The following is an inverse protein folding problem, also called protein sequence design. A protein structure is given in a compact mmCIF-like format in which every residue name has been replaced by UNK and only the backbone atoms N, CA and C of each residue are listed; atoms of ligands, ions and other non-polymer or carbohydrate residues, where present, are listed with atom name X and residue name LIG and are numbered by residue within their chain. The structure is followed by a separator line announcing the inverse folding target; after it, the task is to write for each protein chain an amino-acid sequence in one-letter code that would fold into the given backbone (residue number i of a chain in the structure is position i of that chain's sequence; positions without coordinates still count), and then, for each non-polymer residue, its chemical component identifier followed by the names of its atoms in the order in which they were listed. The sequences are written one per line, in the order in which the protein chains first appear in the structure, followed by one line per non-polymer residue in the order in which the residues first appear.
data_IF_598361468359
#
_entry.id   IF_598361468359
#
_cell.length_a   1.000
_cell.length_b   1.000
_cell.length_c   1.000
_cell.angle_alpha   90.00
_cell.angle_beta   90.00
_cell.angle_gamma   90.00
#
_symmetry.space_group_name_H-M   'P 1'
#
loop_
_entity.id
_entity.type
_entity.pdbx_description
1 polymer ?
#
# COMPACT_ATOMS: atom_id res chain seq x y z
N UNK A 1 15.56 16.87 -33.40
CA UNK A 1 16.65 16.79 -34.09
C UNK A 1 17.70 18.13 -34.55
N UNK A 2 19.10 18.28 -35.06
CA UNK A 2 20.02 16.91 -34.83
C UNK A 2 21.04 17.15 -34.02
N UNK A 3 22.00 16.22 -33.77
CA UNK A 3 22.84 15.83 -34.43
C UNK A 3 23.63 14.59 -33.63
N UNK A 4 24.19 13.31 -34.58
CA UNK A 4 24.53 12.37 -33.49
C UNK A 4 25.94 12.15 -34.36
N UNK A 5 26.68 10.94 -33.68
CA UNK A 5 27.67 9.89 -33.94
C UNK A 5 28.77 10.27 -33.26
N UNK A 6 29.59 8.97 -32.95
CA UNK A 6 30.89 8.25 -32.63
C UNK A 6 30.69 7.06 -31.54
N UNK A 7 31.00 5.98 -32.31
CA UNK A 7 31.39 5.34 -32.94
C UNK A 7 32.20 3.64 -32.35
N UNK A 8 32.13 2.39 -32.74
CA UNK A 8 32.43 1.09 -33.16
C UNK A 8 33.16 1.11 -32.44
N UNK A 9 33.33 -0.39 -32.31
CA UNK A 9 33.65 -1.82 -32.38
C UNK A 9 34.11 -2.63 -31.09
N UNK A 10 34.26 -3.78 -30.84
CA UNK A 10 34.36 -4.85 -32.04
C UNK A 10 34.85 -6.09 -31.15
N UNK A 11 34.16 -7.44 -31.58
CA UNK A 11 34.16 -8.40 -31.49
C UNK A 11 34.94 -9.28 -29.76
N UNK A 12 34.36 -10.24 -29.09
CA UNK A 12 34.15 -11.76 -29.51
C UNK A 12 33.54 -12.80 -28.64
N UNK A 13 33.21 -13.86 -28.46
CA UNK A 13 33.19 -15.01 -28.61
C UNK A 13 33.92 -15.55 -27.39
N UNK A 14 33.17 -15.89 -26.40
CA UNK A 14 33.13 -17.19 -25.64
C UNK A 14 34.31 -18.49 -25.56
N UNK A 15 35.12 -18.85 -24.77
CA UNK A 15 34.87 -20.18 -24.55
C UNK A 15 35.07 -20.26 -23.22
N UNK A 16 34.48 -21.57 -22.13
CA UNK A 16 34.76 -21.86 -20.54
C UNK A 16 35.65 -22.87 -20.83
N UNK A 17 35.73 -23.25 -19.46
CA UNK A 17 35.10 -24.35 -18.95
C UNK A 17 35.27 -24.83 -17.40
N UNK A 18 34.05 -24.95 -16.54
CA UNK A 18 33.28 -26.01 -15.90
C UNK A 18 33.95 -26.33 -14.87
N UNK A 19 33.32 -26.56 -13.72
CA UNK A 19 33.24 -27.23 -12.59
C UNK A 19 32.10 -26.88 -11.68
N UNK A 20 31.02 -27.31 -11.09
CA UNK A 20 31.70 -28.80 -10.58
C UNK A 20 29.83 -28.52 -10.05
N UNK A 21 28.85 -29.96 -10.20
CA UNK A 21 27.76 -30.43 -9.83
C UNK A 21 26.99 -29.64 -8.61
N UNK A 22 26.22 -29.39 -8.18
CA UNK A 22 25.30 -28.69 -7.65
C UNK A 22 24.85 -29.25 -6.21
N UNK A 23 25.65 -28.92 -5.05
CA UNK A 23 25.04 -28.94 -3.88
C UNK A 23 23.78 -28.44 -3.94
N UNK A 24 22.53 -29.00 -3.64
CA UNK A 24 21.48 -28.64 -3.62
C UNK A 24 21.38 -27.56 -2.35
N UNK A 25 22.37 -27.08 -1.99
CA UNK A 25 22.07 -25.54 -1.10
C UNK A 25 20.74 -25.27 -1.16
N UNK A 26 19.78 -24.77 -0.73
CA UNK A 26 19.11 -23.69 -0.95
C UNK A 26 19.29 -22.33 -1.44
N UNK A 27 19.75 -22.08 -3.22
CA UNK A 27 20.59 -21.63 -3.84
C UNK A 27 19.57 -20.11 -3.47
N UNK A 28 20.66 -19.47 -2.31
CA UNK A 28 20.40 -18.32 -1.62
C UNK A 28 19.95 -17.38 -2.26
N UNK A 29 20.44 -17.49 -3.61
CA UNK A 29 19.64 -16.38 -4.68
C UNK A 29 18.66 -16.20 -4.90
N UNK A 30 18.19 -17.72 -5.34
CA UNK A 30 16.70 -17.49 -5.68
C UNK A 30 16.03 -17.73 -4.32
N UNK A 31 16.42 -17.99 -3.48
CA UNK A 31 15.60 -17.60 -1.96
C UNK A 31 15.08 -16.22 -1.84
N UNK A 32 16.38 -15.35 -1.88
CA UNK A 32 16.60 -13.92 -1.82
C UNK A 32 15.45 -13.29 -2.96
N UNK A 33 15.19 -13.95 -4.38
CA UNK A 33 14.82 -13.91 -5.90
C UNK A 33 12.97 -14.03 -5.12
N UNK A 34 13.06 -15.39 -4.58
CA UNK A 34 11.58 -15.36 -4.29
C UNK A 34 11.30 -14.79 -2.69
N UNK A 35 11.96 -14.01 -1.55
CA UNK A 35 11.56 -13.64 -0.90
C UNK A 35 11.14 -12.18 -1.41
N UNK A 36 12.28 -11.41 -2.42
CA UNK A 36 11.89 -10.30 -2.89
C UNK A 36 10.65 -10.13 -3.77
N UNK A 37 10.23 -11.15 -4.89
CA UNK A 37 8.98 -11.50 -5.16
C UNK A 37 7.39 -11.52 -4.31
N UNK A 38 7.94 -12.34 -2.81
CA UNK A 38 6.88 -12.67 -2.14
C UNK A 38 6.23 -11.89 -1.69
N UNK A 39 5.00 -11.80 -1.79
CA UNK A 39 3.82 -10.45 -1.50
C UNK A 39 4.41 -10.41 0.27
N UNK A 40 4.28 -9.31 0.53
CA UNK A 40 4.84 -8.77 1.65
C UNK A 40 3.61 -9.02 2.58
N UNK A 41 3.55 -9.83 3.72
CA UNK A 41 3.32 -10.23 4.40
C UNK A 41 2.32 -8.69 5.37
N UNK A 42 2.83 -8.13 5.46
CA UNK A 42 2.36 -6.43 5.96
C UNK A 42 1.91 -6.01 4.93
N UNK A 43 1.51 -6.68 3.94
CA UNK A 43 0.15 -5.56 3.02
C UNK A 43 -0.77 -6.24 3.83
N UNK A 44 -1.42 -5.36 4.94
CA UNK A 44 -2.40 -5.19 5.13
C UNK A 44 -3.47 -5.32 3.53
N UNK A 45 -3.80 -6.44 3.27
CA UNK A 45 -4.53 -7.36 2.58
C UNK A 45 -5.83 -7.63 2.91
N UNK A 46 -6.93 -6.23 2.37
CA UNK A 46 -8.15 -6.54 2.69
C UNK A 46 -8.92 -7.43 1.84
N UNK A 47 -8.26 -8.74 1.78
CA UNK A 47 -9.16 -9.49 1.52
C UNK A 47 -9.41 -10.69 2.35
N UNK A 48 -11.20 -10.63 2.40
CA UNK A 48 -11.41 -11.72 2.97
C UNK A 48 -11.74 -11.94 4.38
N UNK A 49 -12.61 -10.94 5.32
CA UNK A 49 -13.52 -11.60 6.41
C UNK A 49 -13.02 -11.98 6.86
N UNK A 50 -12.84 -11.64 8.15
CA UNK A 50 -13.12 -11.90 9.48
C UNK A 50 -12.21 -11.42 10.46
N UNK A 51 -12.21 -10.07 11.51
CA UNK A 51 -11.90 -9.83 12.51
C UNK A 51 -10.71 -9.35 12.01
N UNK A 52 -10.13 -8.03 11.44
CA UNK A 52 -8.97 -7.24 11.51
C UNK A 52 -8.85 -6.66 13.09
N UNK A 53 -8.12 -7.25 14.07
CA UNK A 53 -8.01 -6.90 15.64
C UNK A 53 -9.51 -6.87 16.21
N UNK A 54 -9.35 -6.32 17.37
CA UNK A 54 -10.54 -5.39 17.70
C UNK A 54 -11.02 -4.23 17.29
N UNK A 55 -11.17 -4.33 15.76
CA UNK A 55 -12.10 -3.50 15.22
C UNK A 55 -13.05 -3.55 14.64
N UNK A 56 -13.75 -2.42 15.80
CA UNK A 56 -15.39 -2.52 15.53
C UNK A 56 -15.94 -2.01 14.40
N UNK A 57 -16.74 -1.96 13.52
CA UNK A 57 -17.29 -1.53 12.47
C UNK A 57 -19.14 -0.67 12.87
N UNK A 58 -19.06 0.59 12.94
CA UNK A 58 -20.12 1.31 12.95
C UNK A 58 -20.49 1.75 12.11
N UNK A 59 -21.60 1.24 12.01
CA UNK A 59 -22.76 1.98 11.09
C UNK A 59 -23.19 3.53 11.19
N UNK A 60 -23.26 4.41 10.67
CA UNK A 60 -23.39 5.58 11.06
C UNK A 60 -25.04 5.82 9.83
N UNK A 61 -25.94 6.01 10.88
CA UNK A 61 -27.24 6.63 10.10
C UNK A 61 -27.03 7.97 10.90
N UNK A 62 -27.50 8.56 9.57
CA UNK A 62 -27.82 10.44 9.62
C UNK A 62 -29.00 10.74 9.22
N UNK A 63 -29.94 11.44 9.51
CA UNK A 63 -31.10 12.11 9.42
C UNK A 63 -30.66 12.37 7.63
N UNK A 64 -31.96 12.30 6.67
CA UNK A 64 -32.03 12.87 5.39
C UNK A 64 -31.53 14.27 5.14
N UNK A 65 -31.67 15.46 5.76
CA UNK A 65 -31.19 16.63 6.03
C UNK A 65 -29.48 16.55 6.31
N UNK A 66 -29.32 16.14 7.40
CA UNK A 66 -27.92 16.07 7.39
C UNK A 66 -27.22 15.21 6.94
N UNK A 67 -27.49 14.01 6.16
CA UNK A 67 -26.40 13.61 5.21
C UNK A 67 -26.57 14.26 3.92
N UNK A 68 -27.52 15.03 3.26
CA UNK A 68 -27.40 16.14 1.96
C UNK A 68 -26.55 17.19 2.20
N UNK A 69 -26.39 17.54 3.82
CA UNK A 69 -25.47 19.08 4.10
C UNK A 69 -24.27 18.04 3.99
N UNK A 70 -23.92 16.58 4.78
CA UNK A 70 -22.54 15.98 5.09
C UNK A 70 -22.15 16.01 3.34
N UNK A 71 -23.18 15.53 1.89
CA UNK A 71 -22.77 14.95 1.01
C UNK A 71 -22.02 16.80 -0.11
N UNK A 72 -22.84 17.95 0.61
CA UNK A 72 -22.47 19.23 0.16
C UNK A 72 -20.93 19.61 0.13
N UNK A 73 -20.43 19.12 1.73
CA UNK A 73 -19.48 19.72 2.75
C UNK A 73 -18.26 18.58 2.23
N UNK A 74 -18.80 17.78 1.56
CA UNK A 74 -17.59 16.35 1.53
C UNK A 74 -17.01 17.28 -0.37
N UNK A 75 -18.23 17.29 -0.98
CA UNK A 75 -18.27 17.85 -2.29
C UNK A 75 -17.24 18.88 -2.71
N UNK A 76 -17.75 20.10 -1.91
CA UNK A 76 -16.25 21.11 -1.77
C UNK A 76 -15.36 20.90 -1.53
N UNK A 77 -14.65 19.97 0.13
CA UNK A 77 -14.09 19.86 0.18
C UNK A 77 -13.34 18.72 -1.12
N UNK A 78 -13.41 18.52 -1.80
CA UNK A 78 -12.89 17.18 -2.62
C UNK A 78 -12.83 15.78 -1.98
N UNK A 79 -13.53 15.86 -1.07
CA UNK A 79 -13.40 14.20 -0.15
C UNK A 79 -14.98 13.32 -0.31
N UNK A 80 -14.64 12.31 0.01
CA UNK A 80 -15.96 11.23 0.53
C UNK A 80 -16.57 11.76 1.75
N UNK A 81 -18.04 11.39 1.35
CA UNK A 81 -18.79 12.01 2.34
C UNK A 81 -18.40 10.88 3.93
N UNK A 82 -18.01 9.69 3.83
CA UNK A 82 -18.12 8.77 4.81
C UNK A 82 -16.45 8.84 4.98
N UNK A 83 -15.42 9.78 4.22
CA UNK A 83 -14.54 9.93 4.57
C UNK A 83 -14.63 10.90 5.87
N UNK A 84 -15.11 12.14 5.61
CA UNK A 84 -15.09 13.66 6.17
C UNK A 84 -16.23 13.19 7.32
N UNK A 85 -17.21 12.32 7.17
CA UNK A 85 -17.65 11.58 8.94
C UNK A 85 -16.58 10.83 9.39
N UNK A 86 -15.70 10.47 9.32
CA UNK A 86 -14.86 9.54 9.92
C UNK A 86 -13.85 10.44 10.56
N UNK A 87 -13.46 11.34 10.03
CA UNK A 87 -12.31 12.67 9.96
C UNK A 87 -13.18 13.10 11.28
N UNK A 88 -14.32 14.02 11.13
CA UNK A 88 -14.73 14.52 12.16
C UNK A 88 -15.21 14.27 13.69
N UNK A 89 -15.26 13.03 13.06
CA UNK A 89 -15.85 11.67 14.55
C UNK A 89 -14.26 11.49 15.11
N UNK A 90 -13.54 11.48 14.63
CA UNK A 90 -11.90 11.33 15.52
C UNK A 90 -11.49 12.75 15.76
N UNK A 91 -11.20 13.93 14.97
CA UNK A 91 -11.00 15.05 15.37
C UNK A 91 -11.80 15.58 16.71
N UNK A 92 -13.35 15.09 16.77
CA UNK A 92 -14.41 15.14 18.37
C UNK A 92 -13.50 14.37 19.38
N UNK A 93 -13.39 13.22 19.08
CA UNK A 93 -12.54 12.03 20.24
C UNK A 93 -11.56 12.97 20.64
N UNK A 94 -10.44 13.41 19.82
CA UNK A 94 -9.35 13.62 19.97
C UNK A 94 -9.49 14.78 21.24
N UNK A 95 -10.42 16.17 20.74
CA UNK A 95 -10.76 17.10 21.43
C UNK A 95 -11.81 16.72 22.81
N UNK A 96 -12.22 15.50 22.87
CA UNK A 96 -12.65 15.31 23.92
C UNK A 96 -12.01 14.68 25.25
N UNK A 97 -11.14 13.70 24.28
CA UNK A 97 -9.51 13.33 25.51
C UNK A 97 -8.85 14.04 25.67
N UNK A 98 -8.48 15.19 25.11
CA UNK A 98 -7.84 16.63 25.66
C UNK A 98 -8.66 17.25 26.86
N UNK A 99 -9.68 17.23 26.62
CA UNK A 99 -10.85 17.68 27.90
C UNK A 99 -10.52 17.67 28.76
N UNK A 100 -11.07 16.10 28.76
CA UNK A 100 -10.70 14.95 30.40
C UNK A 100 -9.20 14.15 30.80
N UNK A 101 -8.48 14.79 30.26
CA UNK A 101 -6.92 14.86 30.39
C UNK A 101 -6.78 13.40 30.53
N UNK A 102 -6.91 12.52 29.36
CA UNK A 102 -6.33 11.38 28.96
C UNK A 102 -4.81 11.22 28.44
#
# INVERSE_FOLDING_TARGET
MPLGSLGRSKSGRHRPPAKEQEEILPDEELTSYLAALAPDPDVETTASGSSFGNAQVYQLRLQLMANEQLKELAAERQTSPQALATEWVMQRLEWEARQRGF
#
